data_IF_821057275072
#
_entry.id   IF_821057275072
#
_cell.length_a   1.000
_cell.length_b   1.000
_cell.length_c   1.000
_cell.angle_alpha   90.00
_cell.angle_beta   90.00
_cell.angle_gamma   90.00
#
_symmetry.space_group_name_H-M   'P 1'
#
loop_
_entity.id
_entity.type
_entity.pdbx_description
1 polymer ?
#
# COMPACT_ATOMS: atom_id res chain seq x y z
N UNK A 1 14.79 -35.63 7.08
CA UNK A 1 14.04 -34.37 6.49
C UNK A 1 14.25 -33.63 7.13
N UNK A 2 15.55 -32.10 6.65
CA UNK A 2 15.13 -31.08 7.64
C UNK A 2 13.82 -30.22 7.22
N UNK A 3 13.32 -29.98 8.29
CA UNK A 3 12.33 -28.92 8.49
C UNK A 3 12.74 -27.51 7.83
N UNK A 4 12.20 -27.32 6.66
CA UNK A 4 12.13 -25.76 6.30
C UNK A 4 12.42 -24.85 7.34
N UNK A 5 13.30 -23.98 7.46
CA UNK A 5 13.48 -23.20 8.53
C UNK A 5 12.58 -21.97 7.81
N UNK A 6 11.28 -21.42 8.50
CA UNK A 6 10.24 -20.42 8.48
C UNK A 6 11.14 -18.87 9.62
N UNK A 7 11.46 -18.09 8.83
CA UNK A 7 12.20 -16.97 9.44
C UNK A 7 10.63 -15.87 9.55
N UNK A 8 10.90 -14.40 9.96
CA UNK A 8 10.21 -13.42 10.34
C UNK A 8 11.13 -12.29 10.14
N UNK A 9 10.52 -11.23 9.05
CA UNK A 9 11.63 -10.05 9.12
C UNK A 9 10.38 -9.31 9.27
N UNK A 10 10.63 -7.89 9.93
CA UNK A 10 9.83 -6.44 10.03
C UNK A 10 10.52 -5.80 9.18
N UNK A 11 9.75 -5.38 8.38
CA UNK A 11 10.01 -3.96 7.47
C UNK A 11 9.68 -2.80 6.99
N UNK A 12 10.14 -1.74 7.59
CA UNK A 12 9.81 -0.64 7.82
C UNK A 12 8.87 -0.12 6.47
N UNK A 13 7.98 1.00 6.54
CA UNK A 13 8.15 1.70 5.30
C UNK A 13 8.10 2.68 5.26
N UNK A 14 9.42 3.85 5.27
CA UNK A 14 9.40 5.00 5.38
C UNK A 14 8.86 5.73 4.28
N UNK A 15 8.44 6.67 4.77
CA UNK A 15 7.93 7.63 3.81
C UNK A 15 7.75 9.16 4.74
N UNK A 16 7.72 10.24 3.87
CA UNK A 16 7.08 11.59 4.27
C UNK A 16 5.67 11.48 5.03
N UNK A 17 5.45 12.19 5.71
CA UNK A 17 3.98 12.29 6.32
C UNK A 17 2.85 13.32 5.82
N UNK A 18 3.22 13.52 4.61
CA UNK A 18 2.00 14.04 3.72
C UNK A 18 1.56 13.07 2.73
N UNK A 19 2.52 11.61 2.66
CA UNK A 19 2.30 10.99 1.40
C UNK A 19 1.43 9.66 2.35
N UNK A 20 0.66 9.31 1.49
CA UNK A 20 -0.47 7.43 1.49
C UNK A 20 0.37 6.28 1.06
N UNK A 21 0.52 5.38 1.57
CA UNK A 21 0.92 4.22 0.94
C UNK A 21 -0.51 2.81 1.02
N UNK A 22 0.18 2.42 -0.13
CA UNK A 22 -1.18 1.41 -0.19
C UNK A 22 -0.57 0.41 -0.64
N UNK A 23 -0.58 -0.96 0.04
CA UNK A 23 0.14 -2.03 -0.44
C UNK A 23 -0.36 -3.19 -0.15
N UNK A 24 -0.89 -4.30 -1.34
CA UNK A 24 -1.26 -5.45 -1.75
C UNK A 24 -0.89 -6.16 -2.62
N UNK A 25 -1.70 -7.31 -2.56
CA UNK A 25 -0.85 -8.45 -3.56
C UNK A 25 -1.98 -8.31 -4.75
N UNK A 26 -1.16 -9.06 -6.05
CA UNK A 26 -1.66 -8.97 -7.56
C UNK A 26 -1.21 -9.97 -8.03
N UNK A 27 -1.23 -10.05 -9.30
CA UNK A 27 -0.27 -11.34 -10.22
C UNK A 27 -0.81 -10.88 -11.30
N UNK A 28 0.54 -11.20 -12.58
CA UNK A 28 0.42 -11.02 -14.01
C UNK A 28 1.20 -9.39 -14.55
N UNK A 29 1.73 -9.99 -15.68
CA UNK A 29 2.48 -8.04 -15.88
C UNK A 29 1.72 -6.70 -16.06
N UNK A 30 0.45 -7.10 -16.35
CA UNK A 30 0.00 -5.86 -16.77
C UNK A 30 -0.93 -5.01 -15.30
N UNK A 31 -0.79 -5.81 -14.14
CA UNK A 31 -1.08 -5.30 -12.94
C UNK A 31 -0.34 -3.08 -12.75
N UNK A 32 1.00 -3.57 -13.35
CA UNK A 32 1.32 -2.16 -13.43
C UNK A 32 0.97 -1.20 -14.11
N UNK A 33 0.60 -1.47 -15.22
CA UNK A 33 -0.03 -0.81 -15.77
C UNK A 33 -1.60 -0.76 -15.63
N UNK A 34 -2.20 -1.26 -15.40
CA UNK A 34 -3.68 -1.59 -14.89
C UNK A 34 -4.03 -0.36 -13.42
N UNK A 35 -2.96 -0.74 -12.53
CA UNK A 35 -2.73 0.17 -11.29
C UNK A 35 -2.28 1.80 -11.58
N UNK A 36 -1.54 1.86 -12.80
CA UNK A 36 -1.36 3.51 -13.31
C UNK A 36 -2.98 3.71 -14.16
N UNK A 37 -3.39 3.02 -14.76
CA UNK A 37 -4.68 3.90 -15.67
C UNK A 37 -5.41 4.09 -14.20
N UNK A 38 -5.82 2.64 -13.25
CA UNK A 38 -6.89 3.17 -11.95
C UNK A 38 -6.65 4.01 -11.41
N UNK A 39 -5.48 4.91 -11.16
CA UNK A 39 -5.19 5.73 -10.61
C UNK A 39 -5.33 7.01 -11.29
N UNK A 40 -4.32 7.23 -12.65
CA UNK A 40 -4.46 8.25 -13.63
C UNK A 40 -6.23 8.69 -13.55
N UNK A 41 -7.17 7.70 -13.80
CA UNK A 41 -8.67 8.17 -14.29
C UNK A 41 -9.35 8.48 -12.88
N UNK A 42 -8.76 8.57 -11.69
CA UNK A 42 -9.36 9.58 -10.75
C UNK A 42 -9.60 10.53 -10.49
N UNK A 43 -8.14 11.15 -10.95
CA UNK A 43 -8.34 12.63 -10.56
C UNK A 43 -7.18 12.94 -11.46
N UNK A 44 -6.97 14.97 -12.25
CA UNK A 44 -5.66 15.09 -13.06
C UNK A 44 -4.72 15.50 -12.15
N UNK A 45 -5.22 15.89 -10.72
CA UNK A 45 -4.16 16.63 -9.54
C UNK A 45 -3.32 15.07 -8.65
N UNK A 46 -4.04 14.01 -9.46
CA UNK A 46 -3.65 12.71 -8.35
C UNK A 46 -1.94 12.55 -8.37
N UNK A 47 -0.95 12.78 -7.92
CA UNK A 47 0.25 12.47 -8.02
C UNK A 47 0.74 11.13 -7.34
N UNK A 48 1.27 9.91 -8.13
CA UNK A 48 1.11 8.95 -7.67
C UNK A 48 2.62 8.08 -7.90
N UNK A 49 2.85 7.42 -7.35
CA UNK A 49 3.88 6.09 -7.82
C UNK A 49 3.53 4.50 -7.67
N UNK A 50 4.03 3.42 -8.28
CA UNK A 50 3.44 2.07 -8.37
C UNK A 50 4.83 1.25 -8.78
N UNK A 51 4.84 0.81 -7.73
CA UNK A 51 5.94 -0.81 -7.89
C UNK A 51 4.93 -2.33 -7.66
N UNK A 52 5.72 -3.33 -8.30
CA UNK A 52 4.70 -4.37 -8.87
C UNK A 52 6.15 -5.09 -8.41
N UNK A 53 6.49 -6.07 -7.65
CA UNK A 53 7.31 -7.14 -8.14
C UNK A 53 6.85 -8.60 -8.57
N UNK A 54 7.56 -8.78 -9.65
CA UNK A 54 7.26 -9.56 -10.78
C UNK A 54 7.92 -11.04 -9.83
N UNK A 55 6.90 -12.15 -9.91
CA UNK A 55 7.39 -13.40 -9.39
C UNK A 55 8.13 -14.35 -9.85
N UNK A 56 8.36 -14.08 -11.76
CA UNK A 56 8.65 -15.59 -12.07
C UNK A 56 9.59 -14.61 -13.49
N UNK A 57 10.09 -15.57 -14.27
CA UNK A 57 10.68 -14.74 -15.21
C UNK A 57 11.91 -14.27 -14.95
N UNK A 58 12.27 -12.60 -15.52
CA UNK A 58 12.93 -11.54 -14.97
C UNK A 58 12.58 -11.16 -13.48
N UNK A 59 11.89 -11.41 -12.80
CA UNK A 59 11.82 -10.69 -11.64
C UNK A 59 12.42 -9.78 -11.00
N UNK A 60 11.80 -8.91 -12.04
CA UNK A 60 12.28 -7.20 -11.72
C UNK A 60 10.80 -6.87 -11.31
N UNK A 61 11.26 -5.77 -10.16
CA UNK A 61 10.35 -4.60 -10.10
C UNK A 61 9.52 -3.89 -10.83
N UNK A 62 8.13 -4.34 -11.39
CA UNK A 62 7.91 -2.97 -12.56
C UNK A 62 7.55 -2.06 -11.99
N UNK A 63 7.41 -0.68 -12.65
CA UNK A 63 7.33 0.81 -11.55
C UNK A 63 6.60 1.37 -12.88
N UNK A 64 5.76 2.04 -12.74
CA UNK A 64 4.63 3.13 -13.26
C UNK A 64 4.17 4.49 -12.29
N UNK A 65 3.72 5.61 -12.89
CA UNK A 65 3.69 6.74 -12.09
C UNK A 65 3.63 7.82 -12.85
N UNK A 66 2.92 9.06 -11.93
CA UNK A 66 3.06 10.39 -12.54
C UNK A 66 4.24 11.09 -11.67
N UNK A 67 4.47 10.76 -10.92
CA UNK A 67 5.57 11.71 -10.02
C UNK A 67 6.81 10.63 -10.06
N UNK A 68 7.95 11.32 -9.79
CA UNK A 68 9.35 10.63 -9.97
C UNK A 68 9.61 10.14 -8.63
N UNK A 69 9.10 11.28 -7.59
CA UNK A 69 10.03 10.77 -6.21
C UNK A 69 8.55 9.78 -5.77
N UNK A 70 7.74 9.39 -5.81
CA UNK A 70 6.92 8.56 -5.57
C UNK A 70 7.12 7.40 -6.07
N UNK A 71 7.38 7.38 -7.49
CA UNK A 71 7.96 6.15 -7.98
C UNK A 71 9.62 5.70 -7.56
N UNK A 72 10.09 6.04 -7.36
CA UNK A 72 11.26 6.47 -6.44
C UNK A 72 11.10 5.33 -4.94
N UNK A 73 10.07 6.24 -4.34
CA UNK A 73 9.28 5.53 -2.54
C UNK A 73 8.97 3.84 -3.18
N UNK A 74 8.11 3.62 -4.00
CA UNK A 74 7.64 2.57 -4.66
C UNK A 74 8.12 1.58 -4.48
N UNK A 75 9.20 1.91 -5.50
CA UNK A 75 10.30 0.82 -5.98
C UNK A 75 10.97 0.57 -4.74
N UNK A 76 11.63 1.45 -3.70
CA UNK A 76 12.42 0.87 -2.96
C UNK A 76 11.79 0.09 -1.89
N UNK A 77 10.56 0.55 -1.64
CA UNK A 77 10.01 0.09 -0.55
C UNK A 77 9.23 -1.59 -1.00
N UNK A 78 9.21 -1.99 -2.43
CA UNK A 78 8.47 -3.10 -3.48
C UNK A 78 10.13 -3.98 -2.96
N UNK A 79 11.37 -3.08 -3.09
CA UNK A 79 12.39 -4.44 -2.99
C UNK A 79 13.00 -4.30 -1.53
N UNK A 80 12.64 -3.13 -0.55
CA UNK A 80 12.69 -3.96 0.70
C UNK A 80 11.80 -5.03 1.31
N UNK A 81 10.52 -5.12 0.78
CA UNK A 81 9.59 -5.99 1.44
C UNK A 81 9.81 -7.46 0.26
N UNK A 82 9.98 -6.96 -1.24
CA UNK A 82 11.13 -8.11 -1.59
C UNK A 82 10.10 -9.78 -1.43
N UNK A 83 8.50 -9.11 -1.41
CA UNK A 83 7.40 -10.44 -1.25
C UNK A 83 6.82 -10.84 -3.33
N UNK A 84 6.76 -11.86 -3.47
CA UNK A 84 6.44 -12.27 -5.14
C UNK A 84 5.22 -11.43 -5.49
N UNK A 85 4.45 -10.81 -6.02
CA UNK A 85 3.73 -10.68 -6.51
C UNK A 85 2.79 -8.96 -5.43
N UNK A 86 3.91 -8.47 -5.00
CA UNK A 86 3.28 -7.67 -3.86
C UNK A 86 3.00 -6.30 -4.62
N UNK A 87 2.20 -5.65 -4.23
CA UNK A 87 2.86 -4.25 -4.96
C UNK A 87 2.58 -2.80 -3.95
N UNK A 88 3.41 -2.18 -4.56
CA UNK A 88 3.37 -0.63 -3.28
C UNK A 88 2.71 0.12 -3.77
N UNK A 89 1.84 0.90 -3.63
CA UNK A 89 1.39 2.83 -4.35
C UNK A 89 1.65 3.59 -3.18
N UNK A 90 2.64 4.66 -3.97
CA UNK A 90 2.46 5.71 -2.49
C UNK A 90 1.69 7.21 -3.48
N UNK A 91 0.90 7.85 -2.56
CA UNK A 91 0.12 8.87 -3.29
C UNK A 91 0.22 10.23 -2.70
N UNK A 92 0.67 11.55 -3.26
CA UNK A 92 0.18 12.75 -2.62
C UNK A 92 -0.86 13.41 -3.72
N UNK A 93 -1.37 14.44 -3.33
CA UNK A 93 -2.76 15.47 -3.49
C UNK A 93 -3.93 14.35 -3.42
N UNK A 94 -4.21 13.54 -2.81
CA UNK A 94 -5.21 12.89 -2.91
C UNK A 94 -4.98 11.95 -1.85
N UNK A 95 -6.52 10.96 -1.09
CA UNK A 95 -6.46 10.13 -0.42
C UNK A 95 -6.55 9.17 -0.39
N UNK A 96 -6.21 7.98 -0.02
CA UNK A 96 -6.25 6.32 -0.50
C UNK A 96 -8.10 6.09 -0.53
N UNK A 97 -9.04 6.86 0.07
CA UNK A 97 -10.06 6.89 0.13
C UNK A 97 -10.79 7.23 -1.55
N UNK A 98 -10.16 7.99 -2.35
CA UNK A 98 -10.51 8.27 -3.71
C UNK A 98 -9.85 7.12 -4.28
N UNK A 99 -9.30 6.07 -4.18
CA UNK A 99 -8.19 4.86 -5.25
C UNK A 99 -8.87 3.47 -4.84
N UNK A 100 -9.12 3.82 -3.67
CA UNK A 100 -9.40 1.93 -3.12
C UNK A 100 -10.46 0.97 -3.99
N UNK A 101 -11.20 1.82 -4.35
CA UNK A 101 -12.43 1.27 -4.93
C UNK A 101 -11.84 0.76 -6.60
N UNK A 102 -11.38 2.09 -7.23
CA UNK A 102 -10.83 1.41 -8.36
C UNK A 102 -9.58 0.45 -8.45
N UNK A 103 -8.69 0.53 -7.20
CA UNK A 103 -7.40 -0.33 -7.05
C UNK A 103 -7.71 -2.15 -6.92
N UNK A 104 -9.35 -1.84 -6.01
CA UNK A 104 -10.00 -3.32 -5.70
C UNK A 104 -10.33 -3.79 -7.31
N UNK A 105 -10.78 -2.84 -8.32
CA UNK A 105 -11.71 -3.54 -9.49
C UNK A 105 -10.55 -3.46 -10.01
N UNK A 106 -9.52 -3.55 -10.39
CA UNK A 106 -8.14 -3.98 -11.26
C UNK A 106 -8.12 -5.38 -11.21
N UNK A 107 -8.38 -6.29 -12.23
CA UNK A 107 -8.67 -7.85 -12.24
C UNK A 107 -7.30 -8.47 -11.80
N UNK A 108 -6.28 -8.00 -11.68
CA UNK A 108 -4.61 -8.43 -11.26
C UNK A 108 -5.19 -8.43 -9.95
N UNK A 109 -5.35 -7.79 -9.31
CA UNK A 109 -5.51 -7.45 -7.80
C UNK A 109 -6.05 -8.69 -6.74
N UNK A 110 -5.43 -9.34 -6.20
CA UNK A 110 -6.26 -10.43 -5.38
C UNK A 110 -6.80 -9.69 -3.97
N UNK A 111 -5.76 -9.18 -2.97
CA UNK A 111 -6.30 -8.24 -1.99
C UNK A 111 -5.39 -6.92 -1.72
N UNK A 112 -5.75 -6.24 -0.63
CA UNK A 112 -5.39 -4.77 0.04
C UNK A 112 -4.90 -5.28 1.67
N UNK A 113 -3.52 -5.17 2.05
CA UNK A 113 -3.29 -5.17 3.25
C UNK A 113 -3.32 -3.86 3.74
N UNK A 114 -3.35 -2.93 3.58
CA UNK A 114 -3.23 -1.34 4.01
C UNK A 114 -3.52 -0.62 3.21
N UNK A 115 -3.83 1.11 3.70
CA UNK A 115 -4.08 1.80 2.85
C UNK A 115 -3.90 3.12 3.93
N UNK A 116 -2.81 3.57 3.83
CA UNK A 116 -2.22 4.45 5.51
C UNK A 116 -1.53 5.96 4.99
N UNK A 117 -1.72 6.71 5.95
CA UNK A 117 -0.63 7.96 6.19
C UNK A 117 0.35 7.50 7.40
N UNK A 118 0.15 6.48 8.13
CA UNK A 118 0.78 6.02 9.59
C UNK A 118 1.66 5.54 9.03
N UNK A 119 2.56 5.85 10.01
CA UNK A 119 4.13 4.62 10.10
C UNK A 119 3.31 3.13 10.00
N UNK A 120 3.86 1.99 8.93
CA UNK A 120 3.63 0.94 8.75
C UNK A 120 5.11 -0.02 8.90
N UNK A 121 4.94 -1.11 9.54
CA UNK A 121 5.17 -2.35 9.04
C UNK A 121 4.88 -3.15 8.32
N UNK A 122 6.00 -4.15 7.88
CA UNK A 122 5.10 -5.51 6.80
C UNK A 122 5.69 -6.39 7.70
N UNK A 123 5.09 -7.38 8.06
CA UNK A 123 5.11 -8.72 8.46
C UNK A 123 5.81 -9.72 7.44
N UNK A 124 6.75 -10.19 7.29
CA UNK A 124 7.12 -10.84 6.39
C UNK A 124 7.69 -12.23 6.59
N UNK A 125 6.94 -13.14 5.95
CA UNK A 125 7.50 -14.69 6.66
C UNK A 125 8.24 -15.27 5.37
N UNK A 126 9.73 -15.64 5.58
CA UNK A 126 11.15 -16.06 5.15
C UNK A 126 11.15 -17.44 4.63
N UNK A 127 11.36 -18.45 3.77
CA UNK A 127 11.44 -19.79 3.36
C UNK A 127 12.66 -19.46 2.63
N UNK A 128 12.99 -20.87 2.45
CA UNK A 128 14.07 -20.87 1.32
C UNK A 128 13.22 -20.78 -0.63
N UNK A 129 11.89 -20.90 -0.59
CA UNK A 129 11.46 -20.84 -1.95
C UNK A 129 11.41 -19.25 -2.16
N UNK A 130 11.38 -17.85 -1.37
CA UNK A 130 11.47 -16.64 -0.70
C UNK A 130 10.61 -16.02 0.21
N UNK A 131 10.05 -14.98 -0.46
CA UNK A 131 9.30 -14.06 0.94
C UNK A 131 7.52 -14.05 0.44
N UNK A 132 6.62 -13.89 1.85
CA UNK A 132 5.47 -13.27 1.41
C UNK A 132 5.00 -12.48 2.49
N UNK A 133 4.30 -11.50 2.18
CA UNK A 133 3.33 -10.77 3.35
C UNK A 133 2.50 -11.82 4.23
N UNK A 134 2.48 -11.37 5.68
CA UNK A 134 1.74 -11.97 6.34
C UNK A 134 0.76 -11.05 6.93
N UNK A 135 1.28 -10.17 7.40
CA UNK A 135 0.39 -8.89 7.29
C UNK A 135 0.97 -7.50 7.96
N UNK A 136 0.91 -6.74 8.41
CA UNK A 136 0.57 -5.44 8.75
C UNK A 136 0.60 -4.90 9.99
N UNK A 137 2.00 -3.81 10.93
CA UNK A 137 1.09 -3.09 11.85
C UNK A 137 1.19 -1.74 11.39
N UNK A 138 -0.08 -1.07 11.20
CA UNK A 138 -0.40 0.48 10.93
C UNK A 138 -0.70 1.14 12.07
N UNK A 139 0.17 1.86 12.48
CA UNK A 139 0.13 2.86 13.42
C UNK A 139 0.54 2.42 14.65
N UNK A 140 -0.47 2.63 15.65
CA UNK A 140 -0.84 2.22 17.11
C UNK A 140 -1.33 1.66 17.55
N UNK A 141 -1.72 0.63 18.82
CA UNK A 141 -2.66 0.31 19.76
C UNK A 141 -3.51 1.28 20.58
N UNK A 142 -5.10 0.91 20.26
CA UNK A 142 -5.95 1.77 20.67
C UNK A 142 -5.45 2.00 22.63
N UNK A 143 -6.18 2.93 22.73
CA UNK A 143 -5.37 3.70 24.54
C UNK A 143 -6.70 3.63 25.45
N UNK A 144 -7.84 3.51 24.67
CA UNK A 144 -9.15 3.81 25.48
C UNK A 144 -10.36 3.62 23.98
N UNK A 145 -11.47 4.09 24.50
CA UNK A 145 -12.46 4.29 24.22
C UNK A 145 -13.01 5.99 23.74
N UNK A 146 -14.23 5.76 22.86
CA UNK A 146 -14.32 7.55 22.64
C UNK A 146 -15.47 7.89 23.67
N UNK A 147 -15.25 9.36 24.15
CA UNK A 147 -16.56 9.65 25.03
C UNK A 147 -17.75 10.49 23.87
N UNK A 148 -18.33 11.09 24.46
CA UNK A 148 -19.41 12.05 24.31
C UNK A 148 -19.02 13.09 23.47
N UNK A 149 -17.50 13.68 24.20
CA UNK A 149 -17.01 14.85 23.38
C UNK A 149 -16.05 14.53 22.23
N UNK A 150 -15.67 13.32 21.89
CA UNK A 150 -14.38 13.05 20.76
C UNK A 150 -15.49 12.43 20.01
N UNK A 151 -17.07 11.89 20.41
CA UNK A 151 -17.95 11.17 19.10
C UNK A 151 -18.70 12.92 18.13
N UNK A 152 -18.46 13.31 19.00
CA UNK A 152 -18.78 15.31 18.64
C UNK A 152 -18.11 15.59 17.82
N UNK A 153 -16.73 15.60 18.01
CA UNK A 153 -15.66 16.22 17.18
C UNK A 153 -15.18 15.42 16.02
N UNK A 154 -15.24 13.97 15.94
CA UNK A 154 -15.31 13.23 14.64
C UNK A 154 -16.32 13.57 13.56
N UNK A 155 -17.48 13.68 14.09
CA UNK A 155 -19.28 14.11 13.80
C UNK A 155 -19.00 15.47 13.09
N UNK A 156 -18.19 16.56 13.64
CA UNK A 156 -17.69 17.93 13.41
C UNK A 156 -16.87 17.99 11.97
N UNK A 157 -15.94 17.24 12.76
CA UNK A 157 -14.78 17.15 11.67
C UNK A 157 -15.02 16.74 10.52
N UNK A 158 -16.21 15.83 10.02
CA UNK A 158 -16.12 15.13 8.51
C UNK A 158 -17.29 15.88 7.77
N UNK A 159 -18.10 16.88 8.90
CA UNK A 159 -18.82 17.82 8.02
C UNK A 159 -17.72 18.94 7.60
N UNK A 160 -16.89 19.81 8.67
CA UNK A 160 -16.02 20.79 8.28
C UNK A 160 -14.75 20.34 7.20
N UNK A 161 -14.83 18.97 6.57
CA UNK A 161 -14.12 18.40 5.69
C UNK A 161 -15.13 17.94 4.35
N UNK A 162 -16.16 18.17 4.31
CA UNK A 162 -17.18 18.06 3.34
C UNK A 162 -17.57 16.61 3.23
N UNK A 163 -17.16 15.55 3.82
CA UNK A 163 -17.40 14.67 3.19
C UNK A 163 -18.96 13.66 3.80
N UNK A 164 -19.39 14.59 5.11
CA UNK A 164 -20.63 14.55 5.08
C UNK A 164 -21.68 16.04 5.49
N UNK A 165 -23.12 15.72 5.52
CA UNK A 165 -23.87 16.71 5.67
C UNK A 165 -24.29 16.19 7.30
#
# INVERSE_FOLDING_TARGET
MTTPSLTWDVVPVDKPGDVNVIIGQAHFIKTVEDLHEALAGVSPSLRFGVAFCEASGPRLVRRSGNDADLVGLATRAALAIAAGHSFVIFLREGFPVNVLNPVKAVPEVCGIYCATANSVDVIVAVSPRGRGIVGVIDGQTPVGVEGDREVAERHDLLRAIGYKL
#
